data_IF_152047401231
#
_entry.id   IF_152047401231
#
_cell.length_a   1.000
_cell.length_b   1.000
_cell.length_c   1.000
_cell.angle_alpha   90.00
_cell.angle_beta   90.00
_cell.angle_gamma   90.00
#
_symmetry.space_group_name_H-M   'P 1'
#
loop_
_entity.id
_entity.type
_entity.pdbx_description
1 polymer ?
#
# COMPACT_ATOMS: atom_id res chain seq x y z
N UNK A 1 36.97 7.36 -40.11
CA UNK A 1 36.60 8.64 -39.36
C UNK A 1 36.68 8.25 -37.93
N UNK A 2 37.70 8.61 -37.15
CA UNK A 2 37.71 8.54 -35.53
C UNK A 2 37.07 9.36 -34.55
N UNK A 3 36.22 8.73 -33.88
CA UNK A 3 35.78 9.86 -32.92
C UNK A 3 37.02 9.63 -31.39
N UNK A 4 37.17 10.58 -31.34
CA UNK A 4 38.10 10.84 -29.92
C UNK A 4 36.96 10.15 -28.53
N UNK A 5 37.29 9.98 -27.11
CA UNK A 5 36.96 10.03 -26.01
C UNK A 5 37.05 11.26 -25.73
N UNK A 6 36.58 11.55 -24.95
CA UNK A 6 36.65 12.45 -23.61
C UNK A 6 36.26 12.39 -22.62
N UNK A 7 37.31 12.01 -21.46
CA UNK A 7 36.88 11.56 -20.36
C UNK A 7 35.92 12.73 -19.37
N UNK A 8 35.22 12.56 -18.58
CA UNK A 8 34.38 13.08 -17.59
C UNK A 8 34.93 13.09 -16.40
N UNK A 9 35.19 14.39 -15.91
CA UNK A 9 35.98 14.69 -14.51
C UNK A 9 35.04 14.66 -13.48
N UNK A 10 34.79 13.52 -12.85
CA UNK A 10 34.16 13.71 -11.47
C UNK A 10 34.57 14.76 -10.45
N UNK A 11 33.65 15.19 -9.88
CA UNK A 11 34.21 16.55 -8.65
C UNK A 11 33.25 16.10 -7.75
N UNK A 12 34.05 15.64 -6.73
CA UNK A 12 33.39 15.19 -5.52
C UNK A 12 33.43 16.55 -4.66
N UNK A 13 31.75 16.27 -4.26
CA UNK A 13 32.09 17.87 -2.89
C UNK A 13 31.33 17.27 -1.87
N UNK A 14 32.03 17.40 -0.91
CA UNK A 14 32.17 16.81 0.43
C UNK A 14 31.87 17.79 1.35
N UNK A 15 30.43 18.04 1.65
CA UNK A 15 29.71 19.07 2.79
C UNK A 15 29.88 18.25 3.94
N UNK A 16 30.49 18.94 5.15
CA UNK A 16 30.62 18.66 6.13
C UNK A 16 29.54 19.51 7.01
N UNK A 17 28.54 18.80 7.67
CA UNK A 17 27.80 19.69 9.01
C UNK A 17 28.28 19.18 10.40
N UNK A 18 28.79 20.27 10.93
CA UNK A 18 28.83 20.04 12.47
C UNK A 18 27.06 20.38 13.15
N UNK A 19 26.51 19.30 13.46
CA UNK A 19 25.63 19.30 14.06
C UNK A 19 25.87 19.91 16.16
N UNK A 20 25.57 20.80 16.34
CA UNK A 20 25.50 21.58 18.03
C UNK A 20 24.75 20.72 18.78
N UNK A 21 24.95 19.85 20.35
CA UNK A 21 24.82 19.39 20.80
C UNK A 21 23.77 20.98 22.08
N UNK A 22 23.18 21.24 22.24
CA UNK A 22 22.63 22.41 23.17
C UNK A 22 21.69 20.78 24.23
N UNK A 23 22.28 20.58 25.55
CA UNK A 23 21.25 20.30 26.08
C UNK A 23 20.71 20.87 27.16
N UNK A 24 19.62 20.69 27.41
CA UNK A 24 18.45 21.16 28.47
C UNK A 24 17.70 20.02 29.19
N UNK A 25 17.77 19.64 31.00
CA UNK A 25 17.65 19.16 31.74
C UNK A 25 16.25 19.88 31.71
N UNK A 26 15.18 19.41 32.20
CA UNK A 26 14.06 20.29 32.99
C UNK A 26 13.55 19.38 33.71
N UNK A 27 14.07 19.45 35.39
CA UNK A 27 13.17 18.73 36.27
C UNK A 27 12.14 19.72 36.69
N UNK A 28 11.04 18.58 37.00
CA UNK A 28 9.69 19.50 37.42
C UNK A 28 9.73 18.41 38.24
N UNK A 29 9.56 18.95 39.96
CA UNK A 29 9.30 18.60 41.29
C UNK A 29 7.70 18.27 40.77
N UNK A 30 6.97 17.32 40.97
CA UNK A 30 5.43 17.60 41.42
C UNK A 30 5.34 17.39 43.03
N UNK A 31 5.19 18.48 43.68
CA UNK A 31 4.64 18.60 45.43
C UNK A 31 3.37 17.55 45.51
N UNK A 32 3.08 16.52 46.70
CA UNK A 32 1.96 15.87 47.05
C UNK A 32 1.44 16.94 48.17
N UNK A 33 0.05 17.10 47.99
CA UNK A 33 -0.51 17.97 48.71
C UNK A 33 -1.32 17.18 49.50
N UNK A 34 -1.39 16.27 50.49
CA UNK A 34 -2.20 15.85 51.19
C UNK A 34 -3.63 16.34 51.70
N UNK A 35 -4.70 15.97 51.87
CA UNK A 35 -6.06 16.54 52.29
C UNK A 35 -6.28 16.09 52.95
N UNK A 36 -7.13 16.34 54.57
CA UNK A 36 -7.50 15.46 55.67
C UNK A 36 -8.22 14.86 55.46
N UNK A 37 -8.99 13.94 56.17
CA UNK A 37 -9.71 13.26 56.00
C UNK A 37 -11.17 13.59 57.03
N UNK A 38 -12.61 13.59 56.01
CA UNK A 38 -13.68 14.21 56.56
C UNK A 38 -14.36 12.55 56.36
N UNK A 39 -14.94 13.11 58.01
CA UNK A 39 -15.61 11.81 58.32
C UNK A 39 -16.84 11.22 58.04
N UNK A 40 -17.45 10.29 57.60
CA UNK A 40 -18.18 9.45 56.56
C UNK A 40 -20.04 9.66 57.12
N UNK A 41 -20.60 9.51 56.66
CA UNK A 41 -21.86 9.60 57.58
C UNK A 41 -22.84 8.57 56.61
N UNK A 42 -23.42 7.44 57.43
CA UNK A 42 -23.78 6.38 56.61
C UNK A 42 -24.72 6.51 55.53
N UNK A 43 -24.49 5.83 54.37
CA UNK A 43 -25.69 5.54 53.17
C UNK A 43 -26.45 4.75 53.27
N UNK A 44 -27.96 4.79 52.93
CA UNK A 44 -28.75 3.98 52.67
C UNK A 44 -28.31 2.52 51.85
N UNK A 45 -28.82 1.36 51.89
CA UNK A 45 -28.50 0.34 51.09
C UNK A 45 -29.14 0.50 49.66
N UNK A 46 -28.51 0.18 48.68
CA UNK A 46 -28.53 -0.12 47.55
C UNK A 46 -29.64 -0.66 46.97
N UNK A 47 -30.68 -0.40 46.27
CA UNK A 47 -31.53 -1.10 45.46
C UNK A 47 -30.82 -2.04 44.42
N UNK A 48 -31.02 -2.83 44.30
CA UNK A 48 -30.70 -3.97 43.28
C UNK A 48 -31.16 -3.48 41.83
N UNK A 49 -30.06 -2.94 40.89
CA UNK A 49 -30.35 -2.39 39.79
C UNK A 49 -30.40 -3.92 38.71
N UNK A 50 -31.23 -3.96 37.73
CA UNK A 50 -31.42 -5.15 37.02
C UNK A 50 -30.35 -5.20 36.15
N UNK A 51 -29.73 -6.88 36.48
CA UNK A 51 -28.62 -7.06 35.43
C UNK A 51 -28.84 -7.22 34.53
N UNK A 52 -27.46 -6.58 33.68
CA UNK A 52 -26.90 -6.39 32.31
C UNK A 52 -27.10 -7.55 31.71
N UNK A 53 -27.30 -8.04 30.83
CA UNK A 53 -27.25 -9.29 30.14
C UNK A 53 -25.71 -9.38 29.79
N UNK A 54 -25.20 -10.83 30.10
CA UNK A 54 -24.11 -11.18 29.61
C UNK A 54 -23.12 -10.50 28.73
N UNK A 55 -22.33 -10.06 28.73
CA UNK A 55 -21.68 -9.46 27.45
C UNK A 55 -20.69 -10.67 26.84
N UNK A 56 -21.01 -11.04 25.36
CA UNK A 56 -20.64 -11.86 24.87
C UNK A 56 -18.83 -11.72 24.88
N UNK A 57 -18.23 -12.57 25.64
CA UNK A 57 -16.68 -12.41 25.49
C UNK A 57 -16.04 -12.53 24.15
N UNK A 58 -15.29 -12.11 23.75
CA UNK A 58 -15.36 -12.25 21.99
C UNK A 58 -14.18 -13.36 21.87
N UNK A 59 -14.62 -14.09 21.75
CA UNK A 59 -14.31 -15.68 21.31
C UNK A 59 -12.73 -15.79 21.39
N UNK A 60 -11.52 -16.12 21.93
CA UNK A 60 -10.84 -16.39 21.55
C UNK A 60 -10.64 -17.21 20.04
N UNK A 61 -9.53 -16.47 19.11
CA UNK A 61 -9.68 -17.16 17.93
C UNK A 61 -8.52 -18.17 17.86
N UNK A 62 -9.00 -19.39 17.67
CA UNK A 62 -7.54 -20.97 18.18
C UNK A 62 -6.66 -20.28 16.96
N UNK A 63 -5.20 -19.97 17.09
CA UNK A 63 -4.57 -19.99 16.03
C UNK A 63 -4.33 -21.06 15.19
N UNK A 64 -4.71 -21.96 15.38
CA UNK A 64 -5.06 -23.68 14.37
C UNK A 64 -6.17 -23.69 13.83
N UNK A 65 -7.26 -22.89 13.85
CA UNK A 65 -8.29 -22.87 12.92
C UNK A 65 -9.04 -21.58 12.47
N UNK A 66 -7.98 -20.97 11.96
CA UNK A 66 -8.30 -19.64 11.61
C UNK A 66 -8.64 -20.01 10.05
N UNK A 67 -10.31 -18.98 10.21
CA UNK A 67 -10.50 -18.79 9.00
C UNK A 67 -10.06 -18.19 7.98
N UNK A 68 -10.01 -18.22 6.67
CA UNK A 68 -9.91 -16.93 5.49
C UNK A 68 -10.06 -15.48 5.91
N UNK A 69 -11.00 -15.41 6.04
CA UNK A 69 -11.98 -14.03 6.80
C UNK A 69 -10.85 -13.30 7.51
N UNK A 70 -10.56 -14.55 8.86
CA UNK A 70 -10.07 -14.19 9.83
C UNK A 70 -8.42 -13.57 10.30
N UNK A 71 -8.00 -14.74 9.11
CA UNK A 71 -6.45 -14.39 8.47
C UNK A 71 -6.48 -12.65 8.02
N UNK A 72 -7.55 -12.39 6.89
CA UNK A 72 -7.79 -11.24 6.49
C UNK A 72 -8.10 -9.80 7.06
N UNK A 73 -9.22 -10.38 7.95
CA UNK A 73 -8.95 -9.29 9.33
C UNK A 73 -7.95 -9.23 10.25
N UNK A 74 -6.90 -10.11 10.47
CA UNK A 74 -5.85 -9.76 10.76
C UNK A 74 -4.72 -9.23 10.42
N UNK A 75 -4.72 -9.76 8.96
CA UNK A 75 -3.70 -8.37 7.93
C UNK A 75 -4.36 -7.27 8.38
N UNK A 76 -5.70 -7.05 8.03
CA UNK A 76 -6.20 -5.86 8.36
C UNK A 76 -5.66 -4.65 9.39
N UNK A 77 -5.69 -5.54 10.84
CA UNK A 77 -5.52 -5.28 11.93
C UNK A 77 -3.90 -5.05 11.92
N UNK A 78 -3.49 -5.68 12.04
CA UNK A 78 -1.77 -5.17 11.73
C UNK A 78 -1.23 -4.33 10.92
N UNK A 79 -2.23 -4.28 10.09
CA UNK A 79 -1.50 -3.11 8.88
C UNK A 79 -1.97 -1.91 9.35
N UNK A 80 -3.04 -1.88 9.99
CA UNK A 80 -3.50 -0.45 10.71
C UNK A 80 -2.59 -0.30 12.19
N UNK A 81 -1.47 -1.04 12.62
CA UNK A 81 -0.69 -1.36 13.76
C UNK A 81 -1.79 -1.23 14.53
N UNK A 82 -2.77 -2.53 14.86
CA UNK A 82 -3.81 -2.65 16.06
C UNK A 82 -5.23 -1.73 16.00
N UNK A 83 -5.03 -0.71 15.06
CA UNK A 83 -6.23 0.08 14.75
C UNK A 83 -7.75 -0.45 14.46
N UNK A 84 -7.00 -1.06 13.59
CA UNK A 84 -8.41 -1.91 12.74
C UNK A 84 -8.62 -1.26 11.10
N UNK A 85 -9.55 -1.80 10.73
CA UNK A 85 -10.17 -0.87 9.52
C UNK A 85 -10.53 -0.06 9.22
N UNK A 86 -11.15 0.57 10.33
CA UNK A 86 -12.05 1.84 9.93
C UNK A 86 -10.97 3.17 10.42
N UNK A 87 -9.74 3.09 11.04
CA UNK A 87 -8.41 3.77 11.20
C UNK A 87 -7.56 3.51 9.70
N UNK A 88 -7.51 2.61 9.41
CA UNK A 88 -6.83 1.83 8.58
C UNK A 88 -7.58 2.96 6.84
N UNK A 89 -8.69 2.68 6.31
CA UNK A 89 -9.86 3.34 5.51
C UNK A 89 -9.37 4.81 6.29
N UNK A 90 -9.51 5.22 6.68
CA UNK A 90 -9.53 6.76 7.19
C UNK A 90 -7.99 7.37 7.42
N UNK A 91 -6.97 6.73 7.44
CA UNK A 91 -5.77 7.22 7.20
C UNK A 91 -4.76 6.75 5.43
N UNK A 92 -5.59 5.71 5.14
CA UNK A 92 -5.41 5.66 3.63
C UNK A 92 -5.97 5.92 2.91
N UNK A 93 -6.85 7.23 2.85
CA UNK A 93 -7.75 7.19 2.03
C UNK A 93 -7.36 8.08 0.73
N UNK A 94 -6.06 8.59 0.85
CA UNK A 94 -5.66 9.17 0.12
C UNK A 94 -3.66 9.15 0.56
N UNK A 95 -3.09 8.99 -0.38
CA UNK A 95 -1.54 9.25 -0.54
C UNK A 95 -0.62 9.64 -1.27
N UNK A 96 0.52 10.00 -0.93
CA UNK A 96 1.27 10.19 -1.98
C UNK A 96 2.93 8.89 -1.77
N UNK A 97 3.06 8.02 -2.75
CA UNK A 97 4.23 7.46 -2.72
C UNK A 97 5.33 8.30 -3.73
N UNK A 98 6.51 8.57 -3.18
CA UNK A 98 7.79 8.43 -4.12
C UNK A 98 8.71 7.53 -4.12
N UNK A 99 9.40 7.36 -5.44
CA UNK A 99 10.01 6.02 -5.36
C UNK A 99 11.14 5.92 -6.48
N UNK A 100 11.80 4.95 -7.01
CA UNK A 100 12.27 4.49 -7.78
C UNK A 100 12.23 2.81 -8.09
N UNK A 101 12.26 2.62 -9.32
CA UNK A 101 11.90 1.34 -10.20
C UNK A 101 13.19 0.92 -10.64
N UNK A 102 13.37 -0.40 -10.47
CA UNK A 102 14.58 -0.63 -11.68
C UNK A 102 13.31 -1.52 -12.69
N UNK A 103 13.43 -1.24 -13.72
CA UNK A 103 12.70 -2.27 -15.01
C UNK A 103 13.42 -3.41 -15.39
N UNK A 104 13.39 -4.66 -15.77
CA UNK A 104 14.35 -5.17 -17.03
C UNK A 104 13.37 -5.94 -17.97
N UNK A 105 14.16 -5.36 -19.08
CA UNK A 105 12.86 -5.55 -20.06
C UNK A 105 13.77 -7.54 -20.86
N UNK A 106 12.90 -7.86 -21.56
CA UNK A 106 12.67 -9.26 -21.87
C UNK A 106 14.94 -9.77 -22.48
N UNK A 107 15.23 -8.58 -23.05
CA UNK A 107 16.53 -8.39 -23.62
C UNK A 107 17.62 -8.71 -22.64
N UNK A 108 16.95 -8.80 -21.33
CA UNK A 108 17.96 -8.39 -20.09
C UNK A 108 18.36 -6.75 -20.12
N UNK A 109 18.10 -5.96 -20.86
CA UNK A 109 18.82 -4.77 -20.44
C UNK A 109 17.57 -3.57 -19.71
N UNK A 110 18.28 -3.29 -18.05
CA UNK A 110 17.42 -2.56 -17.39
C UNK A 110 17.96 -1.09 -17.35
N UNK A 111 16.46 -0.56 -16.64
CA UNK A 111 16.33 0.93 -16.97
C UNK A 111 15.41 1.37 -15.40
N UNK A 112 16.31 2.57 -14.82
CA UNK A 112 16.23 2.98 -13.84
C UNK A 112 14.89 4.00 -14.08
N UNK A 113 13.29 4.52 -13.30
CA UNK A 113 12.64 4.90 -13.42
C UNK A 113 12.68 5.88 -12.28
N UNK A 114 12.22 6.58 -12.17
CA UNK A 114 11.95 7.74 -10.81
C UNK A 114 10.07 8.14 -11.19
N UNK A 115 9.55 7.81 -9.71
CA UNK A 115 7.81 7.69 -10.02
C UNK A 115 7.25 8.65 -8.94
N UNK A 116 6.57 8.94 -9.05
CA UNK A 116 5.80 9.64 -8.24
C UNK A 116 4.19 9.50 -8.34
N UNK A 117 3.65 8.74 -7.35
CA UNK A 117 1.98 7.82 -6.99
C UNK A 117 1.22 8.94 -6.54
N UNK A 118 0.65 9.08 -6.76
CA UNK A 118 -0.41 9.85 -6.40
C UNK A 118 -1.90 9.07 -6.24
N UNK A 119 -2.46 8.79 -5.08
CA UNK A 119 -4.12 8.26 -5.11
C UNK A 119 -5.14 8.57 -4.27
N UNK A 120 -6.12 8.82 -4.50
CA UNK A 120 -7.23 8.91 -3.61
C UNK A 120 -8.87 7.72 -4.10
N UNK A 121 -8.63 6.75 -2.90
CA UNK A 121 -9.42 6.12 -2.80
C UNK A 121 -10.62 6.50 -2.61
N UNK A 122 -12.00 5.87 -3.47
CA UNK A 122 -12.92 6.19 -3.60
C UNK A 122 -13.43 4.86 -2.99
N UNK A 123 -14.81 4.69 -2.69
CA UNK A 123 -15.85 3.49 -2.21
C UNK A 123 -15.45 2.64 -2.39
N UNK A 124 -15.40 2.04 -3.47
CA UNK A 124 -14.53 0.73 -4.36
C UNK A 124 -13.47 1.09 -5.42
N UNK A 125 -12.65 -0.11 -5.48
CA UNK A 125 -11.41 0.20 -6.00
C UNK A 125 -12.20 0.43 -7.85
N UNK A 126 -12.78 0.39 -8.34
CA UNK A 126 -13.69 1.17 -9.14
C UNK A 126 -13.62 2.57 -9.33
N UNK A 127 -13.48 3.23 -8.10
CA UNK A 127 -14.01 4.58 -8.03
C UNK A 127 -12.99 5.47 -7.52
N UNK A 128 -11.42 4.36 -7.31
CA UNK A 128 -10.30 4.44 -6.85
C UNK A 128 -10.07 6.07 -8.46
N UNK A 129 -9.08 7.12 -7.60
CA UNK A 129 -8.14 7.57 -8.70
C UNK A 129 -6.83 7.61 -8.75
N UNK A 130 -5.86 7.29 -9.49
CA UNK A 130 -4.32 6.88 -9.21
C UNK A 130 -3.70 7.70 -10.51
N UNK A 131 -2.82 7.96 -10.04
CA UNK A 131 -1.86 9.02 -11.01
C UNK A 131 -0.38 8.85 -10.78
N UNK A 132 0.45 8.56 -11.64
CA UNK A 132 1.47 8.07 -11.35
C UNK A 132 2.47 8.34 -12.41
N UNK A 133 3.22 9.68 -12.16
CA UNK A 133 4.44 10.58 -12.28
C UNK A 133 5.42 9.65 -12.89
N UNK A 134 6.08 9.21 -14.20
CA UNK A 134 7.22 8.60 -13.96
C UNK A 134 8.53 9.79 -14.93
N UNK A 135 9.49 8.98 -14.47
CA UNK A 135 10.82 9.91 -14.80
C UNK A 135 11.69 8.88 -15.26
N UNK A 136 11.95 8.97 -16.69
CA UNK A 136 12.91 8.12 -17.29
C UNK A 136 13.91 8.99 -18.05
N UNK A 137 15.27 8.37 -18.15
CA UNK A 137 16.20 8.72 -19.03
C UNK A 137 16.09 9.59 -20.39
N UNK A 138 14.64 8.58 -20.88
CA UNK A 138 14.24 9.09 -22.17
C UNK A 138 13.10 10.09 -22.30
N UNK A 139 12.28 10.40 -20.97
CA UNK A 139 11.09 10.84 -21.38
C UNK A 139 10.37 10.80 -19.47
N UNK A 140 9.34 12.08 -19.35
CA UNK A 140 9.04 12.21 -18.18
C UNK A 140 7.48 12.26 -18.80
N UNK A 141 6.42 11.34 -18.48
CA UNK A 141 5.11 10.80 -18.82
C UNK A 141 4.58 10.72 -17.44
N UNK A 142 2.90 10.75 -17.26
CA UNK A 142 2.08 10.52 -16.12
C UNK A 142 1.05 9.51 -17.35
N UNK A 143 1.03 8.38 -16.08
CA UNK A 143 -0.49 7.48 -16.28
C UNK A 143 -1.41 7.96 -15.32
N UNK A 144 -2.42 8.64 -15.35
CA UNK A 144 -3.56 8.79 -14.63
C UNK A 144 -5.22 7.49 -15.47
N UNK A 145 -5.27 7.35 -13.67
CA UNK A 145 -6.83 6.43 -13.75
C UNK A 145 -7.28 7.42 -12.64
N UNK A 146 -8.75 7.51 -13.47
CA UNK A 146 -10.26 7.75 -12.73
C UNK A 146 -11.38 7.84 -13.49
N UNK A 147 -12.36 7.77 -12.62
CA UNK A 147 -13.44 7.33 -13.36
C UNK A 147 -13.80 5.97 -14.65
N UNK A 148 -12.70 5.33 -14.35
CA UNK A 148 -12.70 3.89 -14.72
C UNK A 148 -12.18 4.05 -16.04
N UNK A 149 -11.19 4.91 -16.40
CA UNK A 149 -10.98 5.57 -17.69
C UNK A 149 -8.85 5.41 -17.18
N UNK A 150 -8.25 5.01 -17.97
CA UNK A 150 -6.59 5.05 -18.21
C UNK A 150 -6.50 6.07 -19.31
N UNK A 151 -5.61 7.31 -18.87
CA UNK A 151 -4.83 7.66 -20.30
C UNK A 151 -3.07 8.11 -19.73
N UNK A 152 -2.54 8.80 -20.44
CA UNK A 152 -1.20 8.89 -20.45
C UNK A 152 -1.24 10.87 -20.72
N UNK A 153 -0.05 11.21 -20.10
CA UNK A 153 -0.11 12.95 -20.33
C UNK A 153 2.23 13.03 -20.87
N UNK A 154 2.54 13.12 -21.60
CA UNK A 154 3.74 13.51 -22.02
C UNK A 154 3.30 15.61 -22.60
N UNK A 155 4.50 16.26 -22.28
CA UNK A 155 4.47 17.28 -22.67
C UNK A 155 3.22 17.54 -22.20
N UNK A 156 2.31 18.03 -21.70
CA UNK A 156 0.59 18.59 -21.66
C UNK A 156 -0.19 18.08 -22.74
N UNK A 157 -0.05 17.21 -23.53
CA UNK A 157 -0.68 16.52 -24.19
C UNK A 157 -1.57 14.74 -23.73
N UNK A 158 -2.53 14.64 -23.69
CA UNK A 158 -2.57 13.46 -23.83
C UNK A 158 -2.49 12.23 -24.94
N UNK A 159 -2.37 11.19 -24.54
CA UNK A 159 -2.28 9.79 -25.40
C UNK A 159 -2.74 9.06 -24.71
N UNK A 160 -3.46 7.53 -25.70
CA UNK A 160 -3.70 6.80 -25.60
C UNK A 160 -2.99 5.54 -24.85
N UNK A 161 -2.47 4.96 -23.80
CA UNK A 161 -1.44 4.01 -23.51
C UNK A 161 -2.18 2.63 -24.41
N UNK A 162 -0.90 1.91 -24.70
CA UNK A 162 -0.72 1.01 -25.71
C UNK A 162 -1.43 0.45 -24.66
N UNK A 163 -2.28 -1.19 -25.40
CA UNK A 163 -3.49 -2.07 -25.03
C UNK A 163 -2.87 -2.89 -23.44
N UNK A 164 -1.37 -3.28 -23.98
CA UNK A 164 -0.40 -4.07 -22.74
C UNK A 164 -0.58 -3.34 -21.11
N UNK A 165 -0.06 -2.03 -21.90
CA UNK A 165 0.66 -1.19 -20.59
C UNK A 165 -1.01 -0.65 -19.95
N UNK A 166 -1.94 -0.53 -20.33
CA UNK A 166 -3.09 -0.27 -19.87
C UNK A 166 -3.88 -1.42 -19.10
N UNK A 167 -4.06 -2.51 -19.47
CA UNK A 167 -4.16 -4.15 -19.18
C UNK A 167 -3.22 -4.23 -17.76
N UNK A 168 -1.56 -3.79 -18.14
CA UNK A 168 -0.84 -4.33 -16.79
C UNK A 168 -0.99 -3.08 -15.73
N UNK A 169 -1.53 -1.64 -15.46
CA UNK A 169 -1.32 -1.17 -15.36
C UNK A 169 -3.10 -1.45 -13.72
N UNK A 170 -3.81 -1.72 -14.71
CA UNK A 170 -5.10 -2.54 -14.10
C UNK A 170 -4.96 -3.24 -12.74
N UNK A 171 -4.36 -4.64 -13.87
CA UNK A 171 -4.41 -5.56 -13.10
C UNK A 171 -3.19 -5.56 -11.73
N UNK A 172 -2.20 -4.56 -12.01
CA UNK A 172 -1.41 -4.19 -10.74
C UNK A 172 -2.02 -3.05 -9.64
N UNK A 173 -3.51 -2.96 -9.66
CA UNK A 173 -4.37 -2.09 -8.98
C UNK A 173 -5.07 -3.12 -8.61
N UNK A 174 -5.42 -4.22 -9.27
CA UNK A 174 -6.55 -5.16 -8.89
C UNK A 174 -6.13 -6.43 -7.61
N UNK A 175 -4.60 -7.00 -8.13
CA UNK A 175 -3.66 -7.70 -7.83
C UNK A 175 -2.66 -6.74 -6.64
N UNK A 176 -2.71 -6.34 -5.46
CA UNK A 176 -2.27 -5.46 -4.76
C UNK A 176 -2.74 -5.92 -3.18
N UNK A 177 -1.84 -5.57 -2.50
CA UNK A 177 -2.06 -5.30 -1.08
C UNK A 177 -3.46 -4.83 -0.75
N UNK A 178 -3.78 -3.39 -0.93
CA UNK A 178 -5.24 -2.57 -0.78
C UNK A 178 -6.13 -3.60 -1.28
N UNK A 179 -6.49 -4.05 -2.37
CA UNK A 179 -7.32 -5.31 -2.58
C UNK A 179 -7.89 -6.20 -1.31
N UNK A 180 -6.62 -6.68 -0.80
CA UNK A 180 -7.12 -7.47 0.67
C UNK A 180 -7.52 -6.61 1.50
N UNK A 181 -6.88 -5.29 1.51
CA UNK A 181 -7.18 -4.75 3.16
C UNK A 181 -8.55 -4.10 2.70
N UNK A 182 -9.11 -3.88 1.86
CA UNK A 182 -10.25 -3.43 1.42
C UNK A 182 -11.69 -4.16 0.66
N UNK A 183 -10.89 -5.83 0.90
CA UNK A 183 -11.98 -7.20 0.77
C UNK A 183 -13.22 -6.94 0.56
N UNK A 184 -13.93 -6.30 1.77
CA UNK A 184 -15.02 -6.22 2.22
C UNK A 184 -15.77 -4.74 0.93
N UNK A 185 -15.54 -3.83 1.33
CA UNK A 185 -15.40 -2.94 0.13
C UNK A 185 -16.06 -2.98 -1.07
N UNK A 186 -14.74 -3.89 -1.56
CA UNK A 186 -15.03 -3.96 -2.89
C UNK A 186 -15.88 -5.64 -3.20
N UNK A 187 -16.49 -5.85 -2.31
CA UNK A 187 -17.20 -7.30 -2.33
C UNK A 187 -16.26 -8.25 -2.90
N UNK A 188 -15.33 -8.57 -2.46
CA UNK A 188 -14.23 -9.64 -3.43
C UNK A 188 -14.67 -11.06 -1.80
N UNK A 189 -14.38 -12.78 -1.78
CA UNK A 189 -14.49 -13.00 -1.59
C UNK A 189 -12.74 -13.45 -0.96
N UNK A 190 -13.09 -14.05 -0.09
CA UNK A 190 -11.87 -14.58 0.91
C UNK A 190 -11.96 -16.46 0.64
N UNK A 191 -11.32 -17.05 0.62
CA UNK A 191 -11.39 -18.52 0.92
C UNK A 191 -9.90 -19.40 0.99
N UNK A 192 -9.75 -19.90 2.11
CA UNK A 192 -8.50 -20.42 2.32
C UNK A 192 -8.21 -21.31 1.08
N UNK A 193 -6.72 -21.38 1.17
CA UNK A 193 -6.00 -22.17 0.13
C UNK A 193 -4.92 -23.03 0.87
N UNK A 194 -4.87 -23.12 2.13
CA UNK A 194 -4.10 -24.02 3.33
C UNK A 194 -3.29 -23.52 3.81
N UNK A 195 -2.15 -23.81 4.23
CA UNK A 195 -0.47 -23.23 4.99
C UNK A 195 0.64 -23.41 3.59
N UNK A 196 1.39 -23.08 3.94
CA UNK A 196 2.99 -23.04 3.17
C UNK A 196 3.97 -23.11 4.05
N UNK A 197 5.28 -23.63 3.32
CA UNK A 197 6.32 -23.30 4.32
C UNK A 197 7.47 -23.03 3.10
N UNK A 198 7.72 -21.79 3.14
CA UNK A 198 9.18 -20.80 2.38
C UNK A 198 10.14 -20.74 3.21
N UNK A 199 10.95 -20.65 2.95
CA UNK A 199 12.44 -20.25 3.28
C UNK A 199 12.70 -20.68 4.56
N UNK A 200 11.61 -21.63 5.37
CA UNK A 200 11.71 -21.46 6.97
C UNK A 200 10.54 -21.18 7.41
N UNK A 201 10.07 -19.90 6.47
CA UNK A 201 8.70 -19.05 7.54
C UNK A 201 7.67 -19.74 6.99
N UNK A 202 6.96 -20.05 7.98
CA UNK A 202 5.42 -20.21 8.05
C UNK A 202 4.28 -20.17 7.28
N UNK A 203 3.49 -19.74 6.41
CA UNK A 203 2.59 -19.14 5.79
C UNK A 203 0.96 -19.88 5.79
N UNK A 204 0.08 -18.94 5.86
CA UNK A 204 -1.02 -18.79 5.51
C UNK A 204 -1.52 -18.58 4.46
N UNK A 205 -2.13 -19.38 3.88
CA UNK A 205 -2.66 -18.99 1.81
C UNK A 205 -4.10 -19.04 2.07
N UNK A 206 -3.64 -17.53 1.17
CA UNK A 206 -5.51 -17.31 1.29
C UNK A 206 -5.83 -16.77 -0.11
N UNK A 207 -7.14 -17.41 -0.88
CA UNK A 207 -7.53 -16.74 -2.29
C UNK A 207 -8.46 -15.68 -2.17
N UNK A 208 -8.29 -14.60 -2.97
CA UNK A 208 -9.29 -13.47 -2.86
C UNK A 208 -9.52 -13.84 -4.15
N UNK A 209 -10.35 -13.36 -4.74
CA UNK A 209 -11.93 -13.07 -5.52
C UNK A 209 -12.35 -12.51 -5.80
N UNK A 210 -12.06 -11.38 -6.53
CA UNK A 210 -12.48 -10.11 -7.31
C UNK A 210 -14.33 -9.88 -7.89
N UNK A 211 -15.00 -9.35 -8.27
CA UNK A 211 -16.36 -9.10 -8.95
C UNK A 211 -15.93 -9.54 -10.05
N UNK A 212 -14.93 -9.64 -10.95
CA UNK A 212 -14.63 -9.49 -12.16
C UNK A 212 -14.27 -10.92 -12.23
N UNK A 213 -14.22 -11.92 -10.92
CA UNK A 213 -13.57 -13.08 -11.36
C UNK A 213 -12.36 -12.90 -11.35
N UNK A 214 -11.30 -12.04 -10.97
CA UNK A 214 -9.85 -12.04 -10.80
C UNK A 214 -9.40 -12.78 -9.86
N UNK A 215 -8.33 -13.72 -9.75
CA UNK A 215 -8.18 -14.16 -8.15
C UNK A 215 -6.44 -14.24 -7.98
N UNK A 216 -6.41 -13.42 -6.64
CA UNK A 216 -5.01 -13.53 -6.20
C UNK A 216 -5.08 -14.12 -5.05
N UNK A 217 -4.06 -14.60 -4.89
CA UNK A 217 -3.42 -15.65 -4.04
C UNK A 217 -2.55 -14.71 -2.84
N UNK A 218 -2.21 -14.81 -1.55
CA UNK A 218 -1.47 -13.89 -1.05
C UNK A 218 -1.02 -15.35 0.40
N UNK A 219 0.41 -14.95 0.46
CA UNK A 219 0.90 -15.89 1.03
C UNK A 219 1.19 -14.76 2.10
N UNK A 220 0.74 -14.78 3.61
CA UNK A 220 0.92 -14.17 4.89
C UNK A 220 1.66 -15.15 5.66
N UNK A 221 2.60 -14.51 6.64
CA UNK A 221 3.11 -15.01 7.78
C UNK A 221 2.58 -15.35 8.89
N UNK A 222 2.78 -16.60 9.36
CA UNK A 222 1.84 -17.25 11.00
C UNK A 222 2.41 -15.90 11.76
N UNK A 223 3.45 -16.27 12.00
CA UNK A 223 3.93 -14.88 12.89
C UNK A 223 3.96 -13.55 12.85
N UNK A 224 3.47 -12.95 11.70
CA UNK A 224 3.75 -11.51 11.98
C UNK A 224 2.20 -11.01 10.89
N UNK A 225 1.67 -12.12 10.69
CA UNK A 225 0.40 -11.10 9.80
C UNK A 225 0.64 -10.22 8.58
N UNK A 226 2.19 -9.88 8.16
CA UNK A 226 2.71 -9.40 7.25
C UNK A 226 2.04 -10.59 5.68
N UNK A 227 1.71 -9.60 4.43
CA UNK A 227 1.56 -9.98 3.18
C UNK A 227 3.40 -9.98 2.82
N UNK A 228 3.58 -11.79 2.74
CA UNK A 228 4.64 -11.63 2.30
C UNK A 228 5.28 -11.69 0.45
N UNK A 229 3.91 -12.30 0.12
CA UNK A 229 3.98 -12.25 -1.23
C UNK A 229 2.39 -12.32 -1.90
N UNK A 230 2.38 -12.70 -3.06
CA UNK A 230 1.00 -12.36 -4.19
C UNK A 230 1.64 -13.33 -5.24
N UNK A 231 0.29 -13.63 -5.54
CA UNK A 231 0.51 -14.45 -7.06
C UNK A 231 -0.81 -14.36 -7.74
N UNK A 232 -0.55 -13.91 -9.00
CA UNK A 232 -2.00 -14.22 -9.44
C UNK A 232 -1.35 -14.61 -11.40
N UNK A 233 -2.18 -14.51 -12.09
CA UNK A 233 -2.49 -14.88 -13.82
C UNK A 233 -3.11 -13.88 -14.13
N UNK A 234 -3.20 -13.30 -15.70
CA UNK A 234 -3.32 -12.47 -16.45
C UNK A 234 -2.67 -12.76 -17.93
N UNK A 235 -3.90 -13.18 -18.75
CA UNK A 235 -3.64 -12.69 -19.99
C UNK A 235 -3.52 -11.88 -20.85
N UNK A 236 -2.28 -11.15 -21.44
CA UNK A 236 -2.01 -9.89 -21.60
C UNK A 236 -2.70 -10.14 -23.23
N UNK A 237 -3.51 -8.66 -23.78
CA UNK A 237 -4.08 -8.28 -24.63
C UNK A 237 -3.58 -8.84 -25.96
N UNK A 238 -4.31 -9.71 -27.06
CA UNK A 238 -3.72 -10.48 -28.15
C UNK A 238 -2.83 -11.53 -27.34
N UNK A 239 -2.57 -12.17 -26.30
CA UNK A 239 -1.90 -13.38 -26.30
C UNK A 239 -3.16 -14.52 -25.77
N UNK A 240 -3.24 -15.43 -26.15
CA UNK A 240 -3.60 -16.95 -25.32
C UNK A 240 -3.30 -17.56 -24.20
N UNK A 241 -2.11 -16.66 -23.91
CA UNK A 241 -1.22 -17.16 -22.58
C UNK A 241 -0.48 -17.01 -21.32
N UNK A 242 -1.25 -17.21 -20.56
CA UNK A 242 -1.39 -17.02 -19.25
C UNK A 242 -0.21 -16.54 -18.85
N UNK A 243 0.11 -15.28 -18.13
CA UNK A 243 1.20 -15.08 -17.73
C UNK A 243 0.98 -15.25 -16.12
N UNK A 244 2.45 -15.94 -15.52
CA UNK A 244 2.39 -15.73 -13.65
C UNK A 244 3.01 -14.81 -13.39
N UNK A 245 2.14 -14.25 -12.71
CA UNK A 245 2.70 -12.92 -11.69
C UNK A 245 3.22 -13.25 -10.21
N UNK A 246 4.20 -12.68 -10.07
CA UNK A 246 4.45 -13.01 -8.08
C UNK A 246 5.27 -11.51 -8.06
N UNK A 247 4.34 -10.67 -6.67
CA UNK A 247 4.82 -9.79 -6.34
C UNK A 247 5.34 -10.07 -5.08
N UNK A 248 6.57 -9.95 -4.22
CA UNK A 248 7.13 -10.09 -3.03
C UNK A 248 7.51 -8.67 -2.65
N UNK A 249 7.23 -8.58 -1.10
CA UNK A 249 7.15 -7.90 -0.42
C UNK A 249 7.97 -8.03 0.76
N UNK A 250 9.41 -6.66 0.70
CA UNK A 250 10.46 -6.46 1.89
C UNK A 250 9.93 -5.22 2.60
N UNK A 251 11.40 -4.88 3.75
CA UNK A 251 11.43 -3.56 4.34
C UNK A 251 10.10 -2.90 4.66
N UNK A 252 9.53 -3.89 5.16
CA UNK A 252 7.96 -3.17 6.00
C UNK A 252 8.17 -2.03 7.01
N UNK A 253 7.88 -0.81 6.93
CA UNK A 253 8.15 -0.48 7.36
C UNK A 253 7.22 0.48 8.31
N UNK A 254 6.35 1.40 9.09
CA UNK A 254 5.67 2.28 9.57
C UNK A 254 5.40 3.56 8.62
N UNK A 255 4.86 3.39 8.44
CA UNK A 255 4.17 4.94 7.86
C UNK A 255 3.13 5.61 8.25
N UNK A 256 2.87 6.85 9.43
CA UNK A 256 1.83 7.46 10.05
C UNK A 256 0.69 6.16 10.81
N UNK A 257 1.79 5.43 11.10
CA UNK A 257 0.70 4.41 11.81
C UNK A 257 0.25 3.47 10.79
N UNK A 258 0.41 3.12 9.69
CA UNK A 258 0.12 2.13 8.94
C UNK A 258 1.46 1.18 8.45
N UNK A 259 1.29 -0.34 8.23
CA UNK A 259 2.62 -1.01 8.19
C UNK A 259 2.80 -0.85 6.43
N UNK A 260 3.60 -0.27 5.74
CA UNK A 260 4.15 -0.89 3.98
C UNK A 260 5.06 -1.38 3.98
N UNK A 261 5.22 -2.09 2.90
CA UNK A 261 6.75 -2.22 2.37
C UNK A 261 7.45 -1.49 1.50
N UNK A 262 8.82 -1.27 1.70
CA UNK A 262 9.71 -0.60 1.31
C UNK A 262 10.32 -0.88 0.08
N UNK A 263 10.29 -2.13 -0.24
CA UNK A 263 10.71 -3.00 -1.19
C UNK A 263 9.79 -4.16 -1.75
N UNK A 264 9.54 -4.07 -3.18
CA UNK A 264 8.58 -4.30 -3.78
C UNK A 264 9.48 -4.68 -5.04
N UNK A 265 9.35 -6.67 -5.33
CA UNK A 265 10.27 -7.23 -6.35
C UNK A 265 9.12 -7.87 -6.96
N UNK A 266 9.00 -7.65 -8.27
CA UNK A 266 7.88 -8.38 -9.16
C UNK A 266 8.50 -9.69 -10.46
N UNK A 267 7.95 -10.55 -10.34
CA UNK A 267 8.54 -11.55 -11.45
C UNK A 267 7.08 -11.86 -12.46
N UNK A 268 7.75 -12.00 -13.25
CA UNK A 268 6.84 -12.51 -14.83
C UNK A 268 7.58 -13.95 -15.06
N UNK A 269 6.47 -14.91 -14.82
CA UNK A 269 7.07 -16.83 -14.72
C UNK A 269 8.44 -16.74 -14.48
N UNK A 270 8.48 -16.77 -13.09
CA UNK A 270 9.59 -16.71 -12.17
C UNK A 270 10.92 -16.02 -12.75
N UNK A 271 10.55 -14.67 -13.55
CA UNK A 271 11.66 -14.01 -13.96
C UNK A 271 11.72 -12.46 -13.48
N UNK A 272 12.16 -12.47 -12.73
CA UNK A 272 12.30 -10.45 -12.12
C UNK A 272 12.22 -9.59 -13.54
N UNK A 273 11.60 -8.90 -13.31
CA UNK A 273 10.90 -7.71 -14.23
C UNK A 273 11.01 -6.24 -13.71
N UNK A 274 10.88 -6.33 -12.29
CA UNK A 274 10.73 -4.55 -11.82
C UNK A 274 10.97 -5.29 -10.23
N UNK A 275 12.16 -4.23 -9.90
CA UNK A 275 12.41 -3.75 -8.46
C UNK A 275 12.13 -2.68 -8.20
N UNK A 276 11.08 -2.43 -7.11
CA UNK A 276 10.61 -0.87 -6.70
C UNK A 276 11.18 -1.06 -5.27
N UNK A 277 11.53 1.02 -5.14
CA UNK A 277 12.18 1.01 -4.05
C UNK A 277 11.48 2.12 -3.54
N UNK A 278 10.67 2.38 -2.38
CA UNK A 278 9.86 3.10 -2.02
C UNK A 278 10.65 3.91 -1.45
N UNK A 279 10.80 5.28 -0.99
CA UNK A 279 11.79 6.22 -0.65
C UNK A 279 11.19 7.02 0.42
N UNK A 280 10.01 7.76 -0.28
CA UNK A 280 8.56 8.41 0.60
C UNK A 280 7.17 7.87 0.32
N UNK A 281 6.54 7.77 1.61
CA UNK A 281 5.35 7.31 1.73
C UNK A 281 4.76 8.53 2.68
N UNK A 282 3.64 9.31 2.22
CA UNK A 282 2.60 10.39 3.31
C UNK A 282 0.98 9.99 2.55
N UNK A 283 0.26 10.33 3.79
CA UNK A 283 -0.96 9.52 4.22
C UNK A 283 -1.71 11.07 3.96
N UNK A 284 -3.29 11.31 4.00
CA UNK A 284 -3.65 12.30 4.38
C UNK A 284 -3.38 13.76 4.21
N UNK A 285 -3.15 13.99 2.42
CA UNK A 285 -2.67 14.77 1.88
C UNK A 285 -3.60 15.97 0.99
N UNK A 286 -3.94 17.21 0.58
CA UNK A 286 -4.66 17.59 0.12
C UNK A 286 -4.28 17.47 -1.46
N UNK A 287 -5.07 16.55 -2.39
CA UNK A 287 -4.95 15.73 -3.31
C UNK A 287 -5.75 17.08 -3.99
N UNK A 288 -5.30 17.45 -5.04
CA UNK A 288 -6.67 18.58 -6.36
C UNK A 288 -6.64 17.40 -6.93
N UNK A 289 -8.33 17.07 -7.29
CA UNK A 289 -9.36 16.20 -7.81
C UNK A 289 -8.40 16.52 -9.54
N UNK A 290 -8.19 17.89 -10.14
CA UNK A 290 -8.07 18.05 -11.38
C UNK A 290 -6.43 17.50 -11.86
N UNK A 291 -5.88 16.85 -10.99
CA UNK A 291 -4.34 16.16 -10.60
C UNK A 291 -4.86 15.22 -11.82
N UNK A 292 -6.35 14.33 -11.77
CA UNK A 292 -6.96 13.30 -12.12
C UNK A 292 -7.76 13.21 -13.55
N UNK A 293 -8.03 14.64 -14.03
CA UNK A 293 -8.67 14.99 -14.72
C UNK A 293 -7.89 15.40 -16.38
N UNK A 294 -8.38 14.71 -17.43
CA UNK A 294 -7.95 14.95 -18.53
C UNK A 294 -7.78 16.47 -18.89
N UNK A 295 -6.36 17.07 -18.95
CA UNK A 295 -6.36 18.07 -19.62
C UNK A 295 -7.20 18.78 -20.73
N UNK A 296 -7.67 18.05 -21.36
CA UNK A 296 -8.08 18.90 -22.95
C UNK A 296 -9.55 18.63 -22.56
N UNK A 297 -10.29 18.09 -21.42
CA UNK A 297 -11.81 18.16 -21.62
C UNK A 297 -11.69 19.30 -20.16
N UNK A 298 -11.10 19.38 -19.64
CA UNK A 298 -10.89 20.69 -18.73
C UNK A 298 -11.25 21.91 -18.90
N UNK A 299 -10.15 22.08 -20.56
CA UNK A 299 -10.52 23.22 -21.34
C UNK A 299 -11.32 23.40 -22.16
N UNK A 300 -12.27 22.80 -22.31
CA UNK A 300 -13.48 22.88 -23.33
C UNK A 300 -14.60 22.66 -22.50
N UNK A 301 -14.59 22.76 -21.03
CA UNK A 301 -15.85 23.29 -20.16
C UNK A 301 -15.91 23.93 -19.40
N UNK A 302 -15.29 25.47 -20.20
CA UNK A 302 -15.62 26.87 -19.76
C UNK A 302 -16.31 27.44 -20.44
N UNK A 303 -17.60 27.68 -20.19
CA UNK A 303 -18.88 28.25 -20.92
C UNK A 303 -18.14 29.72 -21.33
#
# INVERSE_FOLDING_TARGET
MIFKSVPVRVAAILILIIAAVAGGVFTSSFAQETKPATQAKPEPSPKESPKEPPKEQPKRLDPNNLTAENIAETVILWAGSGAGRALLSQIRKNGLERGRETRTAADGKSEEVRYELRFIHGEKTDKDKVRVDNKTPQAEYSLVYGDGKLFGIINGATFTPRADAAADFIAQQAHSIDALLRYKENESKVSSAGKDKQQGIELYVIDLVDKTNRKTRYFISVKTFRVLSLEYEETPPGSSTPIKYTKRFYDYRIAQGTQVPFRIVMYEDGKQTVERHVLTMQYGLKIEDSLFQNPETAASGNP
#
